data_IF_716577299755
#
_entry.id   IF_716577299755
#
_cell.length_a   1.000
_cell.length_b   1.000
_cell.length_c   1.000
_cell.angle_alpha   90.00
_cell.angle_beta   90.00
_cell.angle_gamma   90.00
#
_symmetry.space_group_name_H-M   'P 1'
#
loop_
_entity.id
_entity.type
_entity.pdbx_description
1 polymer ?
#
# COMPACT_ATOMS: atom_id res chain seq x y z
N UNK A 1 11.65 -28.51 -47.00
CA UNK A 1 10.92 -29.26 -45.74
C UNK A 1 11.93 -28.52 -44.34
N UNK A 2 12.69 -28.46 -44.15
CA UNK A 2 13.06 -27.91 -43.01
C UNK A 2 12.76 -26.44 -42.82
N UNK A 3 13.19 -25.28 -43.97
CA UNK A 3 12.62 -24.03 -43.68
C UNK A 3 11.26 -24.15 -43.20
N UNK A 4 10.47 -24.46 -43.63
CA UNK A 4 9.03 -24.59 -43.54
C UNK A 4 8.25 -24.76 -42.07
N UNK A 5 8.68 -25.96 -41.48
CA UNK A 5 8.46 -26.93 -40.35
C UNK A 5 9.33 -25.32 -39.02
N UNK A 6 10.46 -24.97 -40.02
CA UNK A 6 10.89 -24.04 -38.42
C UNK A 6 10.23 -22.66 -38.85
N UNK A 7 9.51 -21.93 -39.64
CA UNK A 7 8.32 -20.78 -39.46
C UNK A 7 6.84 -21.67 -39.46
N UNK A 8 6.97 -22.44 -39.19
CA UNK A 8 5.69 -23.38 -38.14
C UNK A 8 6.44 -23.29 -36.82
N UNK A 9 7.01 -23.80 -36.16
CA UNK A 9 7.35 -23.13 -34.98
C UNK A 9 7.32 -22.34 -34.22
N UNK A 10 7.78 -21.49 -35.32
CA UNK A 10 8.12 -19.69 -34.78
C UNK A 10 6.56 -18.91 -34.68
N UNK A 11 5.63 -19.42 -35.24
CA UNK A 11 4.10 -19.19 -35.53
C UNK A 11 3.76 -19.27 -34.77
N UNK A 12 4.03 -20.37 -33.87
CA UNK A 12 3.47 -21.72 -32.68
C UNK A 12 3.76 -20.71 -31.24
N UNK A 13 4.84 -20.17 -31.12
CA UNK A 13 5.74 -19.97 -30.11
C UNK A 13 5.05 -18.12 -29.87
N UNK A 14 4.74 -17.41 -31.05
CA UNK A 14 4.48 -16.21 -30.90
C UNK A 14 2.75 -16.28 -30.08
N UNK A 15 1.92 -17.63 -30.48
CA UNK A 15 0.37 -17.56 -30.18
C UNK A 15 0.51 -17.52 -28.75
N UNK A 16 1.44 -17.99 -28.22
CA UNK A 16 1.44 -18.38 -26.58
C UNK A 16 1.81 -17.03 -25.84
N UNK A 17 2.53 -16.44 -26.26
CA UNK A 17 3.05 -14.79 -25.60
C UNK A 17 1.59 -14.32 -25.51
N UNK A 18 0.45 -13.77 -25.80
CA UNK A 18 -0.98 -13.39 -25.75
C UNK A 18 -1.70 -14.14 -24.63
N UNK A 19 -1.65 -15.00 -24.51
CA UNK A 19 -2.32 -15.97 -23.36
C UNK A 19 -2.15 -15.65 -21.70
N UNK A 20 -1.09 -14.89 -21.73
CA UNK A 20 -0.80 -14.32 -20.28
C UNK A 20 -1.47 -13.01 -19.96
N UNK A 21 -2.54 -12.86 -19.67
CA UNK A 21 -3.62 -11.74 -19.86
C UNK A 21 -4.01 -12.51 -17.82
N UNK A 22 -2.76 -11.91 -17.25
CA UNK A 22 -3.04 -11.94 -15.73
C UNK A 22 -4.64 -11.32 -15.76
N UNK A 23 -5.90 -12.12 -15.34
CA UNK A 23 -6.69 -11.72 -14.67
C UNK A 23 -6.66 -10.89 -12.79
N UNK A 24 -6.20 -10.15 -13.09
CA UNK A 24 -6.05 -9.86 -11.61
C UNK A 24 -7.44 -10.33 -10.82
N UNK A 25 -7.18 -10.85 -9.84
CA UNK A 25 -8.03 -11.88 -9.25
C UNK A 25 -8.30 -9.60 -8.23
N UNK A 26 -9.82 -9.33 -8.31
CA UNK A 26 -10.23 -8.05 -7.65
C UNK A 26 -9.91 -8.66 -6.54
N UNK A 27 -8.78 -8.22 -5.61
CA UNK A 27 -8.09 -8.75 -4.11
C UNK A 27 -9.11 -8.14 -3.51
N UNK A 28 -9.89 -8.80 -2.21
CA UNK A 28 -10.89 -8.37 -1.38
C UNK A 28 -10.20 -7.64 -0.53
N UNK A 29 -10.40 -6.08 -0.93
CA UNK A 29 -10.67 -5.08 0.18
C UNK A 29 -11.53 -5.27 1.19
N UNK A 30 -10.89 -5.07 2.63
CA UNK A 30 -11.56 -5.27 3.73
C UNK A 30 -12.45 -3.66 3.42
N UNK A 31 -13.64 -3.33 3.41
CA UNK A 31 -14.34 -2.29 3.51
C UNK A 31 -14.12 -1.46 4.92
N UNK A 32 -12.90 -0.82 4.64
CA UNK A 32 -13.41 0.58 5.62
C UNK A 32 -14.49 1.75 5.01
N UNK A 33 -15.65 0.95 5.56
CA UNK A 33 -16.77 2.10 6.01
C UNK A 33 -15.91 2.96 5.82
N UNK A 34 -16.27 4.01 4.75
CA UNK A 34 -15.83 5.22 4.79
C UNK A 34 -16.83 6.41 4.32
N UNK A 35 -17.62 7.33 5.34
CA UNK A 35 -18.84 7.76 4.31
C UNK A 35 -17.26 9.19 3.53
N UNK A 36 -17.55 9.02 2.49
CA UNK A 36 -16.68 9.52 1.42
C UNK A 36 -15.45 9.91 1.78
N UNK A 37 -14.44 9.61 2.13
CA UNK A 37 -12.87 10.19 2.73
C UNK A 37 -12.15 10.56 1.36
N UNK A 38 -11.99 11.96 1.26
CA UNK A 38 -11.61 12.11 0.17
C UNK A 38 -10.03 12.79 1.09
N UNK A 39 -9.60 13.58 -0.11
CA UNK A 39 -7.87 14.35 0.38
C UNK A 39 -8.09 15.72 1.57
N UNK A 40 -9.82 16.28 1.00
CA UNK A 40 -10.52 17.57 1.57
C UNK A 40 -10.73 16.97 3.20
N UNK A 41 -10.92 16.04 3.37
CA UNK A 41 -11.48 15.50 4.94
C UNK A 41 -11.15 14.36 5.47
N UNK A 42 -10.05 13.63 5.12
CA UNK A 42 -9.05 13.03 5.79
C UNK A 42 -8.32 13.24 6.75
N UNK A 43 -9.09 12.82 8.16
CA UNK A 43 -7.78 12.59 9.60
C UNK A 43 -7.65 11.40 9.97
N UNK A 44 -7.02 11.23 11.13
CA UNK A 44 -6.57 10.50 11.81
C UNK A 44 -7.92 9.99 12.28
N UNK A 45 -8.74 9.91 12.78
CA UNK A 45 -9.93 9.02 13.60
C UNK A 45 -10.84 8.63 12.08
N UNK A 46 -10.97 8.98 11.11
CA UNK A 46 -11.50 8.59 9.73
C UNK A 46 -11.43 7.57 9.23
N UNK A 47 -9.85 7.84 8.70
CA UNK A 47 -8.93 6.90 7.86
C UNK A 47 -7.76 6.53 8.36
N UNK A 48 -6.87 7.41 8.73
CA UNK A 48 -5.19 6.87 8.94
C UNK A 48 -5.09 6.23 10.31
N UNK A 49 -6.41 6.13 11.12
CA UNK A 49 -5.30 5.47 12.28
C UNK A 49 -6.07 4.19 11.87
N UNK A 50 -6.92 3.75 11.27
CA UNK A 50 -7.02 2.54 10.50
C UNK A 50 -5.91 1.97 9.81
N UNK A 51 -5.79 3.02 9.18
CA UNK A 51 -4.80 2.28 7.79
C UNK A 51 -3.53 1.74 8.84
N UNK A 52 -3.07 2.58 9.76
CA UNK A 52 -1.67 2.65 10.28
C UNK A 52 -2.18 1.20 11.55
N UNK A 53 -3.28 1.33 12.04
CA UNK A 53 -3.32 0.23 12.52
C UNK A 53 -3.36 -1.39 11.38
N UNK A 54 -4.06 -0.88 10.48
CA UNK A 54 -3.82 -2.51 9.48
C UNK A 54 -2.21 -2.91 9.46
N UNK A 55 -1.88 -1.63 8.74
CA UNK A 55 -0.63 -1.69 7.71
C UNK A 55 0.37 -2.06 8.49
N UNK A 56 0.79 -1.36 9.97
CA UNK A 56 1.89 -1.55 10.55
C UNK A 56 1.89 -1.94 12.46
N UNK A 57 0.74 -1.94 12.85
CA UNK A 57 0.54 -2.41 14.19
C UNK A 57 0.77 -4.18 14.60
N UNK A 58 0.90 -4.53 13.42
CA UNK A 58 1.57 -6.15 13.81
C UNK A 58 2.99 -6.47 13.57
N UNK A 59 4.15 -5.01 13.35
CA UNK A 59 5.69 -5.02 13.37
C UNK A 59 6.12 -3.65 14.41
N UNK A 60 4.99 -2.82 14.87
CA UNK A 60 5.16 -1.88 14.96
C UNK A 60 4.10 -2.03 16.60
N UNK A 61 3.52 -2.39 16.65
CA UNK A 61 2.73 -2.41 17.90
C UNK A 61 2.96 -2.37 19.62
N UNK A 62 2.51 -2.80 20.45
CA UNK A 62 3.20 -3.00 21.51
C UNK A 62 3.49 -4.42 21.77
N UNK A 63 2.95 -5.47 21.24
CA UNK A 63 3.37 -7.07 20.66
C UNK A 63 4.03 -7.19 19.47
N UNK A 64 4.39 -6.18 18.55
CA UNK A 64 5.46 -6.37 17.45
C UNK A 64 6.63 -6.05 17.50
N UNK A 65 7.38 -7.12 16.95
CA UNK A 65 8.77 -7.77 16.49
C UNK A 65 9.64 -6.46 16.40
N UNK A 66 9.13 -5.70 15.75
CA UNK A 66 9.44 -3.95 15.83
C UNK A 66 9.76 -2.98 16.75
N UNK A 67 8.92 -2.68 17.65
CA UNK A 67 8.62 -1.80 18.47
C UNK A 67 9.57 -1.12 19.03
N UNK A 68 10.86 -1.57 18.98
CA UNK A 68 12.21 -1.20 19.47
C UNK A 68 13.06 -0.06 18.28
N UNK A 69 12.49 -0.51 17.39
CA UNK A 69 12.68 0.93 16.09
C UNK A 69 12.04 1.99 16.08
N UNK A 70 10.78 1.73 16.24
CA UNK A 70 9.78 2.49 16.27
C UNK A 70 7.86 2.24 16.68
N UNK A 71 7.62 2.50 17.88
CA UNK A 71 6.32 2.24 18.30
C UNK A 71 5.14 2.68 17.92
N UNK A 72 4.38 2.43 17.65
CA UNK A 72 3.20 2.68 16.89
C UNK A 72 1.86 2.26 18.35
N UNK A 73 1.55 3.66 18.89
CA UNK A 73 1.12 3.67 19.96
C UNK A 73 -0.05 4.96 20.06
N UNK A 74 -0.36 5.76 18.47
CA UNK A 74 -1.22 6.20 18.55
C UNK A 74 -0.66 7.30 17.56
N UNK A 75 -1.11 8.33 17.39
CA UNK A 75 -0.97 10.10 16.40
C UNK A 75 0.27 10.35 16.61
N UNK A 76 0.48 10.57 17.94
CA UNK A 76 1.61 10.87 18.30
C UNK A 76 2.80 10.22 18.01
N UNK A 77 2.88 8.90 18.15
CA UNK A 77 4.07 8.27 17.94
C UNK A 77 4.25 8.30 16.16
N UNK A 78 3.25 8.68 15.48
CA UNK A 78 3.41 8.96 13.98
C UNK A 78 3.48 10.45 13.66
N UNK A 79 3.34 11.44 13.75
CA UNK A 79 3.32 12.75 13.74
C UNK A 79 4.63 13.52 14.87
N UNK A 80 4.88 12.69 15.69
CA UNK A 80 6.09 12.67 16.49
C UNK A 80 7.50 12.43 15.39
N UNK A 81 7.34 11.45 14.85
CA UNK A 81 8.82 10.83 14.31
C UNK A 81 8.45 11.10 12.94
N UNK A 82 9.36 11.78 12.40
CA UNK A 82 9.62 12.33 10.66
C UNK A 82 10.02 10.98 9.95
N UNK A 83 10.59 10.18 10.38
CA UNK A 83 10.72 8.84 9.47
C UNK A 83 9.86 8.06 9.19
N UNK A 84 8.53 8.31 9.90
CA UNK A 84 7.46 7.72 9.32
C UNK A 84 6.73 8.16 8.39
N UNK A 85 6.96 9.43 7.87
CA UNK A 85 6.12 9.84 6.73
C UNK A 85 7.54 9.53 5.53
N UNK A 86 8.85 9.45 5.73
CA UNK A 86 9.52 9.41 4.95
C UNK A 86 9.92 7.83 4.41
N UNK A 87 9.50 6.83 5.52
CA UNK A 87 9.94 5.54 5.34
C UNK A 87 8.32 4.86 4.38
N UNK A 88 7.52 5.38 4.37
CA UNK A 88 5.89 5.34 4.05
C UNK A 88 5.90 6.19 2.55
N UNK A 89 6.02 7.37 2.43
CA UNK A 89 5.87 7.95 1.18
C UNK A 89 6.99 8.72 0.22
N UNK A 90 8.39 8.17 0.99
CA UNK A 90 9.57 9.02 0.34
C UNK A 90 10.12 8.04 -0.14
N UNK A 91 10.92 7.37 0.74
CA UNK A 91 11.59 5.54 0.59
C UNK A 91 10.64 4.48 -0.31
N UNK A 92 9.78 4.94 0.49
CA UNK A 92 8.24 3.46 0.41
C UNK A 92 9.27 2.30 0.60
N UNK A 93 10.04 2.29 1.73
CA UNK A 93 10.73 0.99 2.46
C UNK A 93 9.42 0.14 3.48
N UNK A 94 8.49 1.27 4.00
CA UNK A 94 7.37 0.43 5.19
C UNK A 94 6.11 0.38 4.00
N UNK A 95 5.04 -0.36 4.57
CA UNK A 95 5.25 -1.56 5.20
C UNK A 95 5.89 -2.27 4.74
N UNK A 96 7.03 -3.49 5.48
CA UNK A 96 7.04 -4.49 5.11
C UNK A 96 6.72 -6.17 4.15
N UNK A 97 6.93 -6.20 3.67
CA UNK A 97 6.23 -7.35 2.85
C UNK A 97 4.73 -6.90 2.46
N UNK A 98 4.04 -6.01 2.62
CA UNK A 98 3.06 -5.49 1.64
C UNK A 98 3.61 -3.94 1.33
N UNK A 99 2.02 -3.57 1.16
CA UNK A 99 2.35 -1.71 0.52
C UNK A 99 1.14 -1.15 0.64
N UNK A 100 1.44 -0.13 0.63
CA UNK A 100 -0.01 1.09 0.67
C UNK A 100 -0.50 1.01 -0.86
N UNK A 101 -2.10 0.86 -1.31
CA UNK A 101 -2.25 1.04 -2.33
C UNK A 101 -1.96 2.49 -2.76
N UNK A 102 -2.68 2.73 -4.03
CA UNK A 102 -2.61 4.06 -4.70
C UNK A 102 -3.23 4.78 -3.87
N UNK A 103 -4.69 4.67 -3.53
CA UNK A 103 -5.70 5.57 -2.98
C UNK A 103 -4.81 5.69 -1.30
N UNK A 104 -4.46 4.42 -0.51
CA UNK A 104 -3.94 5.14 0.78
C UNK A 104 -2.77 5.95 0.58
N UNK A 105 -2.02 5.72 -0.18
CA UNK A 105 -0.64 6.96 -0.13
C UNK A 105 -1.29 8.08 -0.39
N UNK A 106 -2.34 8.33 -1.33
CA UNK A 106 -2.79 9.59 -1.33
C UNK A 106 -3.67 10.25 -0.28
N UNK A 107 -4.06 9.33 0.57
CA UNK A 107 -4.99 9.88 1.80
C UNK A 107 -4.11 10.19 2.77
N UNK A 108 -2.93 9.46 3.10
CA UNK A 108 -1.83 9.46 3.76
C UNK A 108 -1.31 10.97 3.59
N UNK A 109 -0.62 10.74 1.93
CA UNK A 109 -0.08 12.16 1.60
C UNK A 109 -1.08 13.35 2.37
N UNK A 110 -2.28 13.34 1.32
CA UNK A 110 -2.71 14.46 1.63
C UNK A 110 -3.34 14.25 3.75
N UNK A 111 -3.67 13.98 4.39
CA UNK A 111 -3.32 13.91 5.64
C UNK A 111 -2.21 14.66 6.07
N UNK A 112 -0.72 14.06 6.05
CA UNK A 112 0.30 15.05 6.13
C UNK A 112 0.17 16.39 5.97
N UNK A 113 0.02 16.58 4.55
CA UNK A 113 -0.44 18.20 3.96
C UNK A 113 -1.19 18.65 4.53
N UNK A 114 -1.84 18.48 5.27
CA UNK A 114 -3.57 18.86 6.00
C UNK A 114 -2.72 19.60 7.24
N UNK A 115 -1.56 19.10 7.64
CA UNK A 115 -0.94 18.93 9.25
C UNK A 115 -1.33 18.23 10.31
N UNK A 116 -1.83 16.39 9.73
CA UNK A 116 -1.79 15.70 9.93
C UNK A 116 -3.44 16.14 11.59
N UNK A 117 -4.56 16.49 10.44
CA UNK A 117 -5.89 16.15 11.54
C UNK A 117 -6.21 15.19 12.38
N UNK A 118 -6.48 15.25 13.50
CA UNK A 118 -6.69 14.07 14.20
C UNK A 118 -8.62 14.28 13.92
N UNK A 119 -9.43 15.09 14.15
CA UNK A 119 -10.78 15.16 13.90
C UNK A 119 -11.85 14.03 13.05
#
# INVERSE_FOLDING_TARGET
MRKTALYLCITAFYLTLFACSKKQAEELKPEINTGSVTKANVSYNNYVGALLTTKCNNCHGPNGGQKGTWLFNGIQSVTGDTRVKTTTLVTMNMPLGSSLTAQEKQLLTAWYDRGMPAN
#
